data_IF_637046119464
#
_entry.id   IF_637046119464
#
_cell.length_a   1.000
_cell.length_b   1.000
_cell.length_c   1.000
_cell.angle_alpha   90.00
_cell.angle_beta   90.00
_cell.angle_gamma   90.00
#
_symmetry.space_group_name_H-M   'P 1'
#
loop_
_entity.id
_entity.type
_entity.pdbx_description
1 polymer ?
#
# COMPACT_ATOMS: atom_id res chain seq x y z
N UNK A 1 0.18 -6.97 -8.48
CA UNK A 1 -1.03 -5.97 -9.45
C UNK A 1 -1.34 -4.99 -8.62
N UNK A 2 -1.66 -4.66 -7.73
CA UNK A 2 -1.68 -3.20 -6.82
C UNK A 2 -0.43 -2.34 -6.87
N UNK A 3 0.65 -3.01 -6.26
CA UNK A 3 1.94 -1.97 -6.28
C UNK A 3 2.19 -1.82 -7.35
N UNK A 4 2.18 -2.39 -8.35
CA UNK A 4 2.61 -2.05 -9.64
C UNK A 4 2.01 -1.04 -10.33
N UNK A 5 0.34 -1.34 -10.47
CA UNK A 5 -0.48 -0.46 -10.79
C UNK A 5 -0.64 0.95 -10.47
N UNK A 6 -0.22 1.21 -8.95
CA UNK A 6 -0.11 2.17 -8.23
C UNK A 6 1.45 2.88 -8.52
N UNK A 7 2.16 2.44 -8.50
CA UNK A 7 3.25 2.75 -9.24
C UNK A 7 3.41 3.64 -10.33
N UNK A 8 2.63 2.85 -11.35
CA UNK A 8 2.52 3.22 -13.07
C UNK A 8 1.48 4.49 -12.68
N UNK A 9 0.58 4.53 -11.99
CA UNK A 9 -0.32 5.71 -11.69
C UNK A 9 0.67 7.04 -11.31
N UNK A 10 1.67 6.87 -10.32
CA UNK A 10 2.25 7.73 -10.01
C UNK A 10 3.45 8.40 -10.54
N UNK A 11 3.74 7.18 -12.37
CA UNK A 11 4.86 7.86 -12.67
C UNK A 11 4.12 8.97 -14.01
N UNK A 12 2.19 8.06 -14.09
CA UNK A 12 2.15 8.82 -15.13
C UNK A 12 1.71 10.06 -14.90
N UNK A 13 1.26 10.61 -13.24
CA UNK A 13 0.78 11.56 -12.30
C UNK A 13 2.12 12.85 -12.34
N UNK A 14 3.18 12.14 -12.09
CA UNK A 14 4.68 12.78 -12.39
C UNK A 14 5.09 13.27 -10.91
N UNK A 15 4.25 11.70 -9.75
CA UNK A 15 4.99 12.60 -8.41
C UNK A 15 6.34 11.90 -8.31
N UNK A 16 6.49 12.53 -7.16
CA UNK A 16 8.18 12.32 -6.62
C UNK A 16 8.57 11.48 -5.82
N UNK A 17 9.81 11.24 -5.60
CA UNK A 17 9.91 10.59 -4.48
C UNK A 17 9.22 10.02 -3.07
N UNK A 18 9.22 11.34 -2.67
CA UNK A 18 7.88 10.95 -1.28
C UNK A 18 6.71 10.47 -1.54
N UNK A 19 5.95 10.19 -3.08
CA UNK A 19 5.38 9.40 -3.07
C UNK A 19 5.65 7.59 -3.54
N UNK A 20 7.12 7.10 -3.95
CA UNK A 20 7.50 6.08 -4.04
C UNK A 20 8.04 5.46 -2.52
N UNK A 21 8.83 6.50 -1.28
CA UNK A 21 8.73 5.57 -0.03
C UNK A 21 7.54 5.42 0.56
N UNK A 22 6.28 6.16 0.37
CA UNK A 22 5.12 5.74 0.71
C UNK A 22 4.69 4.70 -0.12
N UNK A 23 5.14 4.28 -1.45
CA UNK A 23 4.85 3.32 -2.08
C UNK A 23 5.18 1.50 -1.78
N UNK A 24 6.41 2.08 -1.12
CA UNK A 24 7.01 0.79 -0.46
C UNK A 24 7.06 0.72 0.58
N UNK A 25 6.21 1.78 1.38
CA UNK A 25 5.62 0.93 2.79
C UNK A 25 4.20 -0.13 2.31
N UNK A 26 3.44 0.72 1.37
CA UNK A 26 2.59 0.08 1.11
C UNK A 26 2.52 -1.55 0.40
N UNK A 27 3.64 -1.63 0.17
CA UNK A 27 4.15 -2.87 -0.71
C UNK A 27 4.80 -3.90 0.00
N UNK A 28 5.52 -3.37 1.03
CA UNK A 28 5.64 -4.32 2.51
C UNK A 28 4.68 -4.60 3.21
N UNK A 29 3.71 -3.41 3.78
CA UNK A 29 2.38 -3.92 4.42
C UNK A 29 1.37 -5.04 4.02
N UNK A 30 1.61 -5.02 2.14
CA UNK A 30 1.04 -6.19 1.60
C UNK A 30 1.87 -7.81 1.23
N UNK A 31 2.87 -7.09 1.40
CA UNK A 31 4.15 -8.36 1.65
C UNK A 31 3.60 -9.08 3.18
N UNK A 32 3.76 -8.31 4.26
CA UNK A 32 3.17 -8.90 5.64
C UNK A 32 2.47 -9.85 5.68
N UNK A 33 1.50 -9.52 5.21
CA UNK A 33 -0.04 -9.81 4.94
C UNK A 33 0.08 -10.90 4.28
N UNK A 34 0.70 -11.34 2.93
CA UNK A 34 0.84 -12.32 2.41
C UNK A 34 1.48 -13.67 3.14
N UNK A 35 2.71 -13.24 3.96
CA UNK A 35 3.56 -13.94 4.73
C UNK A 35 2.60 -14.31 6.26
N UNK A 36 1.98 -13.61 6.78
CA UNK A 36 0.71 -13.34 7.81
C UNK A 36 -0.39 -14.66 7.54
N UNK A 37 -0.57 -14.85 6.12
CA UNK A 37 -2.00 -15.42 5.83
C UNK A 37 -1.82 -16.77 6.31
N UNK A 38 -3.21 -17.37 6.53
CA UNK A 38 -3.12 -19.10 7.27
C UNK A 38 -4.41 -19.25 6.55
N UNK A 39 -4.52 -20.22 5.65
CA UNK A 39 -5.29 -20.26 4.78
C UNK A 39 -6.64 -21.45 5.82
N UNK A 40 -5.93 -22.04 6.58
CA UNK A 40 -7.14 -22.77 7.86
C UNK A 40 -7.97 -21.78 8.71
N UNK A 41 -7.21 -20.45 8.87
CA UNK A 41 -7.75 -19.72 9.77
C UNK A 41 -8.54 -18.31 9.46
N UNK A 42 -10.07 -18.76 9.38
CA UNK A 42 -11.07 -17.87 8.62
C UNK A 42 -10.75 -16.24 9.69
N UNK A 43 -11.00 -16.49 10.65
CA UNK A 43 -10.58 -15.29 11.72
C UNK A 43 -9.44 -14.37 11.65
N UNK A 44 -8.18 -14.90 11.49
CA UNK A 44 -7.22 -14.29 10.83
C UNK A 44 -7.06 -13.64 9.38
N UNK A 45 -7.99 -14.33 8.50
CA UNK A 45 -8.03 -13.64 6.91
C UNK A 45 -8.77 -12.49 6.78
N UNK A 46 -10.26 -12.57 7.84
CA UNK A 46 -10.48 -11.65 8.08
C UNK A 46 -10.12 -10.65 8.43
N UNK A 47 -9.59 -10.75 9.71
CA UNK A 47 -8.40 -9.37 10.39
C UNK A 47 -7.27 -8.96 8.87
N UNK A 48 -7.06 -9.67 8.09
CA UNK A 48 -6.05 -9.38 7.17
C UNK A 48 -6.97 -8.41 6.67
N UNK A 49 -7.74 -9.12 6.09
CA UNK A 49 -8.68 -7.98 5.12
C UNK A 49 -9.67 -6.81 5.40
N UNK A 50 -9.67 -6.73 6.79
CA UNK A 50 -9.95 -5.42 7.56
C UNK A 50 -8.52 -4.52 7.33
N UNK A 51 -7.52 -4.78 7.61
CA UNK A 51 -6.45 -4.57 7.50
C UNK A 51 -5.76 -3.70 6.49
N UNK A 52 -6.99 -4.19 5.36
CA UNK A 52 -6.41 -3.35 3.88
C UNK A 52 -7.00 -1.96 3.60
N UNK A 53 -8.19 -1.51 4.71
CA UNK A 53 -8.25 0.01 4.96
C UNK A 53 -7.05 0.31 5.55
N UNK A 54 -6.15 0.12 6.09
CA UNK A 54 -4.72 0.52 6.67
C UNK A 54 -3.63 1.18 5.29
N UNK A 55 -3.52 -0.13 4.84
CA UNK A 55 -2.97 -0.19 3.33
C UNK A 55 -3.17 0.77 2.20
N UNK A 56 -4.72 1.20 2.14
CA UNK A 56 -5.54 2.14 1.76
C UNK A 56 -4.80 4.01 2.13
N UNK A 57 -4.75 3.48 3.45
CA UNK A 57 -4.74 4.71 4.07
C UNK A 57 -2.72 5.41 4.01
N UNK A 58 -1.95 4.28 3.98
CA UNK A 58 -0.86 4.37 3.34
C UNK A 58 -0.61 4.72 2.16
N UNK A 59 -1.50 4.34 1.16
CA UNK A 59 -0.97 4.73 -0.10
C UNK A 59 -1.30 6.22 -0.62
N UNK A 60 -2.79 6.35 0.52
CA UNK A 60 -3.47 7.35 0.33
C UNK A 60 -2.45 8.85 0.89
N UNK A 61 -1.84 8.78 2.45
CA UNK A 61 -0.83 9.40 2.52
C UNK A 61 0.53 9.80 1.89
N UNK A 62 0.91 8.63 1.22
CA UNK A 62 1.71 8.85 -0.07
C UNK A 62 1.54 9.99 -1.13
N UNK A 63 0.92 10.03 -1.46
CA UNK A 63 -0.28 10.59 -2.84
C UNK A 63 -0.50 12.30 -1.94
N UNK A 64 -0.80 12.45 -0.95
CA UNK A 64 -1.25 13.64 -0.06
C UNK A 64 0.32 14.49 0.10
N UNK A 65 1.40 12.93 0.67
CA UNK A 65 2.81 13.91 1.23
C UNK A 65 3.47 14.31 -0.32
N UNK A 66 3.06 13.76 -0.93
CA UNK A 66 3.75 13.93 -2.29
C UNK A 66 3.73 15.73 -2.58
N UNK A 67 2.13 15.80 -2.45
CA UNK A 67 2.05 17.30 -2.83
C UNK A 67 2.49 18.55 -1.51
N UNK A 68 3.18 18.19 -0.53
CA UNK A 68 3.28 18.47 0.70
C UNK A 68 5.10 18.74 0.30
N UNK A 69 5.63 18.29 -0.68
CA UNK A 69 7.26 18.07 -0.76
C UNK A 69 7.68 18.51 -1.77
N UNK A 70 6.81 18.83 -3.06
CA UNK A 70 6.67 19.26 -4.39
C UNK A 70 6.84 20.74 -4.47
#
# INVERSE_FOLDING_TARGET
LAVLLAGAAGFVAGLGPVFYVGLAAYALHLAWQVKALKPEDGALALRLFKSNREAGLILLAAIAFNGLAS
#
